data_IF_223559437893
#
_entry.id   IF_223559437893
#
_cell.length_a   1.000
_cell.length_b   1.000
_cell.length_c   1.000
_cell.angle_alpha   90.00
_cell.angle_beta   90.00
_cell.angle_gamma   90.00
#
_symmetry.space_group_name_H-M   'P 1'
#
loop_
_entity.id
_entity.type
_entity.pdbx_description
1 polymer ?
#
# COMPACT_ATOMS: atom_id res chain seq x y z
N UNK A 1 1.26 11.24 9.93
CA UNK A 1 0.39 12.27 10.44
C UNK A 1 -0.86 11.76 10.06
N UNK A 2 -1.51 11.73 8.93
CA UNK A 2 -3.12 11.84 8.26
C UNK A 2 -3.49 10.49 9.55
N UNK A 3 -3.17 8.91 9.01
CA UNK A 3 -3.22 8.04 9.76
C UNK A 3 -3.70 7.68 11.35
N UNK A 4 -2.47 8.84 11.86
CA UNK A 4 -2.44 9.54 13.03
C UNK A 4 -3.44 10.21 14.05
N UNK A 5 -3.81 11.09 13.47
CA UNK A 5 -4.93 12.15 13.60
C UNK A 5 -6.03 10.86 13.35
N UNK A 6 -6.92 10.69 12.18
CA UNK A 6 -7.95 9.46 12.25
C UNK A 6 -7.28 8.70 13.42
N UNK A 7 -6.64 7.86 13.72
CA UNK A 7 -6.88 6.79 14.84
C UNK A 7 -7.23 7.36 15.96
N UNK A 8 -6.29 8.31 16.63
CA UNK A 8 -6.76 9.33 17.69
C UNK A 8 -8.31 9.91 17.91
N UNK A 9 -8.52 10.76 16.75
CA UNK A 9 -10.17 10.96 16.90
C UNK A 9 -11.47 10.15 16.88
N UNK A 10 -11.07 9.22 16.35
CA UNK A 10 -11.96 8.02 15.79
C UNK A 10 -11.89 6.79 16.36
N UNK A 11 -11.26 6.65 17.29
CA UNK A 11 -10.83 5.48 18.38
C UNK A 11 -9.78 4.27 18.09
N UNK A 12 -9.32 4.28 16.52
CA UNK A 12 -8.31 3.22 16.14
C UNK A 12 -7.58 2.60 16.56
N UNK A 13 -7.02 1.47 17.00
CA UNK A 13 -5.47 1.34 17.34
C UNK A 13 -4.56 1.45 16.17
N UNK A 14 -3.67 2.13 16.02
CA UNK A 14 -2.79 2.18 15.09
C UNK A 14 -1.03 1.71 15.12
N UNK A 15 -0.91 0.80 14.44
CA UNK A 15 0.62 0.41 14.28
C UNK A 15 1.05 1.22 13.06
N UNK A 16 2.65 1.14 13.46
CA UNK A 16 3.66 1.71 12.29
C UNK A 16 4.69 0.80 12.22
N UNK A 17 4.80 -0.10 11.19
CA UNK A 17 6.44 -0.80 10.74
C UNK A 17 7.03 0.08 10.01
N UNK A 18 8.24 0.67 10.49
CA UNK A 18 9.41 1.16 9.90
C UNK A 18 9.84 -0.03 9.27
N UNK A 19 10.98 0.66 8.56
CA UNK A 19 12.04 -0.58 8.21
C UNK A 19 12.76 -1.71 8.75
N UNK A 20 12.85 -1.25 10.13
CA UNK A 20 13.64 -2.63 10.90
C UNK A 20 12.59 -3.44 11.05
N UNK A 21 11.06 -2.93 11.33
CA UNK A 21 10.01 -4.01 11.77
C UNK A 21 9.87 -4.76 10.48
N UNK A 22 9.46 -4.07 9.27
CA UNK A 22 9.26 -4.68 8.00
C UNK A 22 10.56 -5.70 7.49
N UNK A 23 11.70 -5.56 8.08
CA UNK A 23 12.93 -6.43 7.91
C UNK A 23 12.65 -7.57 8.66
N UNK A 24 12.59 -7.38 9.97
CA UNK A 24 12.23 -8.59 10.54
C UNK A 24 11.20 -9.47 10.18
N UNK A 25 10.09 -8.97 9.35
CA UNK A 25 9.16 -9.74 8.66
C UNK A 25 9.17 -10.03 7.57
N UNK A 26 10.57 -9.76 6.62
CA UNK A 26 10.51 -10.33 5.35
C UNK A 26 10.40 -9.50 4.09
N UNK A 27 9.56 -8.54 4.21
CA UNK A 27 8.66 -7.60 3.83
C UNK A 27 9.85 -6.32 2.92
N UNK A 28 10.76 -7.42 2.15
CA UNK A 28 11.23 -6.73 1.35
C UNK A 28 10.94 -6.03 -0.11
N UNK A 29 9.98 -6.87 -0.40
CA UNK A 29 9.10 -6.40 -2.25
C UNK A 29 9.38 -4.84 -1.67
N UNK A 30 8.28 -4.40 -0.26
CA UNK A 30 7.81 -3.13 -0.34
C UNK A 30 9.22 -2.42 0.21
N UNK A 31 10.22 -2.67 0.86
CA UNK A 31 11.05 -2.22 1.43
C UNK A 31 12.18 -1.72 -0.13
N UNK A 32 12.23 -2.52 -1.00
CA UNK A 32 12.61 -2.50 -2.36
C UNK A 32 12.70 -1.59 -3.58
N UNK A 33 11.01 -1.02 -3.13
CA UNK A 33 10.44 0.21 -3.63
C UNK A 33 11.27 1.57 -3.35
N UNK A 34 11.05 1.45 -2.20
CA UNK A 34 11.54 2.78 -1.42
C UNK A 34 12.63 3.03 -1.15
N UNK A 35 13.74 1.75 -1.36
CA UNK A 35 15.39 1.68 -1.46
C UNK A 35 16.03 3.22 -1.84
N UNK A 36 15.41 3.55 -3.08
CA UNK A 36 15.63 4.91 -3.75
C UNK A 36 15.29 6.11 -3.12
N UNK A 37 14.43 6.36 -2.27
CA UNK A 37 13.90 7.14 -1.60
C UNK A 37 15.11 7.56 -0.42
N UNK A 38 14.85 9.25 0.13
CA UNK A 38 15.42 9.46 1.09
C UNK A 38 14.52 9.38 2.22
N UNK A 39 13.24 9.75 2.18
CA UNK A 39 12.18 8.94 2.72
C UNK A 39 12.03 7.77 3.08
N UNK A 40 12.22 7.11 4.25
CA UNK A 40 12.05 5.44 3.97
C UNK A 40 10.64 4.99 4.29
N UNK A 41 10.16 3.93 3.91
CA UNK A 41 8.77 3.69 3.46
C UNK A 41 8.22 3.02 5.14
N UNK A 42 6.79 3.19 5.24
CA UNK A 42 6.01 2.78 5.99
C UNK A 42 4.86 1.74 5.91
N UNK A 43 4.90 0.97 6.89
CA UNK A 43 3.26 0.18 6.83
C UNK A 43 2.43 0.73 7.76
N UNK A 44 1.71 1.33 7.31
CA UNK A 44 0.49 2.10 8.81
C UNK A 44 -0.70 0.46 9.00
N UNK A 45 -1.08 0.12 10.07
CA UNK A 45 -2.50 -0.64 10.31
C UNK A 45 -2.95 -0.15 11.12
N UNK A 46 -4.15 0.28 10.94
CA UNK A 46 -5.42 0.98 11.57
C UNK A 46 -6.42 -0.28 11.90
N UNK A 47 -6.43 -0.60 12.89
CA UNK A 47 -7.71 -1.32 13.83
C UNK A 47 -8.77 -0.94 13.96
N UNK A 48 -10.17 -1.44 13.63
CA UNK A 48 -11.14 -1.17 15.04
C UNK A 48 -12.16 -2.69 14.61
N UNK A 49 -12.21 -2.49 15.65
CA UNK A 49 -12.93 -3.65 16.08
C UNK A 49 -14.11 -3.93 17.09
N UNK A 50 -15.30 -3.21 16.50
CA UNK A 50 -16.57 -3.18 17.08
C UNK A 50 -17.50 -4.56 16.94
N UNK A 51 -17.16 -5.22 15.77
CA UNK A 51 -17.68 -6.28 15.39
C UNK A 51 -17.91 -7.66 16.32
N UNK A 52 -17.77 -7.70 17.33
CA UNK A 52 -17.37 -8.47 18.55
C UNK A 52 -16.73 -9.72 17.58
N UNK A 53 -17.33 -11.24 17.27
CA UNK A 53 -16.58 -12.18 17.35
C UNK A 53 -17.07 -12.69 15.09
N UNK A 54 -17.17 -11.45 15.07
CA UNK A 54 -17.26 -11.18 13.23
C UNK A 54 -15.70 -11.25 12.66
N UNK A 55 -15.62 -11.83 11.88
CA UNK A 55 -14.36 -11.69 11.40
C UNK A 55 -13.63 -10.36 10.89
N UNK A 56 -12.35 -10.17 10.88
CA UNK A 56 -11.94 -9.36 9.96
C UNK A 56 -11.50 -8.88 8.41
N UNK A 57 -12.58 -8.43 8.20
CA UNK A 57 -11.65 -7.47 6.39
C UNK A 57 -10.78 -6.68 6.51
N UNK A 58 -10.03 -6.82 5.72
CA UNK A 58 -8.95 -5.86 5.54
C UNK A 58 -8.93 -4.89 4.26
N UNK A 59 -8.94 -3.83 4.73
CA UNK A 59 -8.83 -2.48 3.01
C UNK A 59 -7.27 -2.45 2.99
N UNK A 60 -6.66 -2.43 1.79
CA UNK A 60 -4.97 -2.91 1.79
C UNK A 60 -5.07 -1.54 0.83
N UNK A 61 -4.64 -0.39 0.61
CA UNK A 61 -3.91 0.76 0.14
C UNK A 61 -2.90 0.65 -0.48
N UNK A 62 -2.39 0.88 -1.63
CA UNK A 62 -1.26 1.52 -2.47
C UNK A 62 -0.89 3.31 -1.99
N UNK A 63 -0.36 2.99 -1.10
CA UNK A 63 0.39 4.39 -0.84
C UNK A 63 1.82 5.15 -1.43
N UNK A 64 1.84 5.01 -2.77
CA UNK A 64 3.26 5.83 -3.23
C UNK A 64 3.05 7.32 -3.59
N UNK A 65 3.43 7.88 -2.71
CA UNK A 65 3.68 9.15 -2.48
C UNK A 65 4.00 9.94 -3.42
N UNK A 66 5.19 9.14 -3.87
CA UNK A 66 5.53 10.06 -5.74
C UNK A 66 5.85 8.53 -6.40
N UNK A 67 5.48 8.61 -7.47
CA UNK A 67 6.38 7.71 -8.54
C UNK A 67 6.99 7.84 -9.65
N UNK A 68 7.84 8.61 -9.12
CA UNK A 68 9.05 8.28 -10.98
C UNK A 68 8.92 7.25 -12.10
N UNK A 69 8.51 6.32 -11.59
CA UNK A 69 9.00 4.79 -12.21
C UNK A 69 10.50 4.52 -11.90
N UNK A 70 11.02 5.22 -10.79
CA UNK A 70 12.42 4.47 -10.49
C UNK A 70 13.26 4.46 -11.32
N UNK A 71 14.59 3.61 -11.72
CA UNK A 71 14.75 3.64 -12.23
C UNK A 71 14.35 3.67 -14.05
N UNK A 72 13.48 2.73 -14.53
CA UNK A 72 12.47 2.65 -15.30
C UNK A 72 11.96 3.78 -15.23
N UNK A 73 12.18 4.96 -15.75
CA UNK A 73 11.73 6.26 -15.30
C UNK A 73 10.54 6.90 -16.46
N UNK A 74 9.89 7.28 -15.85
CA UNK A 74 8.84 7.58 -16.52
C UNK A 74 8.90 8.66 -16.98
N UNK A 75 8.53 9.28 -18.40
CA UNK A 75 8.15 10.32 -19.34
C UNK A 75 8.02 11.89 -18.04
N UNK A 76 8.91 12.82 -18.21
CA UNK A 76 8.17 14.15 -17.51
C UNK A 76 7.13 14.99 -17.40
N UNK A 77 6.42 14.59 -18.84
CA UNK A 77 5.40 14.73 -18.98
C UNK A 77 4.21 14.11 -18.22
N UNK A 78 3.50 15.03 -17.03
CA UNK A 78 2.46 14.14 -16.27
C UNK A 78 3.11 13.92 -15.31
N UNK A 79 4.60 13.57 -14.88
CA UNK A 79 5.15 12.78 -14.27
C UNK A 79 4.60 13.78 -12.46
N UNK A 80 4.55 15.12 -12.62
CA UNK A 80 3.62 15.79 -11.62
C UNK A 80 2.38 15.82 -11.36
N UNK A 81 1.39 14.65 -11.57
CA UNK A 81 0.53 14.03 -11.07
C UNK A 81 0.67 12.68 -10.45
N UNK A 82 1.97 12.05 -10.31
CA UNK A 82 2.32 10.81 -9.87
C UNK A 82 2.33 11.50 -8.39
N UNK A 83 2.19 12.24 -7.71
CA UNK A 83 2.17 12.70 -5.98
C UNK A 83 0.26 12.08 -6.03
N UNK A 84 -0.83 11.85 -6.52
CA UNK A 84 -1.89 11.07 -6.81
C UNK A 84 -1.97 9.51 -6.62
N UNK A 85 -0.73 8.47 -6.48
CA UNK A 85 -0.78 7.37 -6.88
C UNK A 85 -0.74 6.77 -5.06
N UNK A 86 -0.79 7.50 -4.06
CA UNK A 86 -1.13 7.11 -3.07
C UNK A 86 -2.67 7.29 -2.86
N UNK A 87 -3.84 7.49 -3.81
CA UNK A 87 -5.14 7.54 -3.47
C UNK A 87 -5.71 6.13 -3.51
N UNK A 88 -5.35 4.94 -3.21
CA UNK A 88 -5.86 4.05 -2.61
C UNK A 88 -5.50 4.23 -1.43
N UNK A 89 -4.54 4.07 -0.64
CA UNK A 89 -4.36 4.18 0.61
C UNK A 89 -5.20 5.49 1.13
N UNK A 90 -5.34 6.64 0.71
CA UNK A 90 -6.32 7.91 1.26
C UNK A 90 -8.04 6.97 0.87
N UNK A 91 -7.78 6.06 -0.27
CA UNK A 91 -9.25 5.52 0.43
C UNK A 91 -9.89 5.01 1.31
N UNK A 92 -8.68 4.28 1.71
CA UNK A 92 -8.88 3.00 2.85
C UNK A 92 -8.43 3.61 4.30
N UNK A 93 -7.93 4.96 4.13
CA UNK A 93 -8.11 6.00 5.58
C UNK A 93 -9.34 6.51 5.83
N UNK A 94 -10.09 6.75 4.51
CA UNK A 94 -11.30 7.62 4.75
C UNK A 94 -12.13 7.12 4.78
N UNK A 95 -12.35 5.18 4.14
CA UNK A 95 -13.07 4.67 4.71
C UNK A 95 -12.74 4.15 6.12
N UNK A 96 -12.17 3.97 6.65
CA UNK A 96 -11.89 3.51 7.99
C UNK A 96 -12.25 4.42 8.73
N UNK A 97 -12.05 6.23 8.75
CA UNK A 97 -12.62 6.94 9.45
C UNK A 97 -14.28 7.07 9.63
N UNK A 98 -14.53 6.40 8.47
CA UNK A 98 -15.84 6.87 7.90
C UNK A 98 -16.77 5.93 8.64
N UNK A 99 -16.33 4.33 8.82
CA UNK A 99 -16.55 3.05 9.34
C UNK A 99 -16.87 3.46 11.38
N UNK A 100 -15.47 4.04 11.52
CA UNK A 100 -15.52 4.46 12.94
C UNK A 100 -16.34 5.39 13.24
N UNK A 101 -16.21 6.35 12.66
CA UNK A 101 -17.40 7.60 12.57
C UNK A 101 -18.88 6.97 13.01
N UNK A 102 -19.49 6.13 11.67
CA UNK A 102 -20.55 6.15 11.84
C UNK A 102 -21.09 4.91 13.19
N UNK A 103 -20.10 4.50 13.71
CA UNK A 103 -19.68 3.04 14.94
C UNK A 103 -20.31 1.93 14.44
N UNK A 104 -20.47 1.62 13.21
CA UNK A 104 -20.25 0.03 12.29
C UNK A 104 -19.84 -0.68 13.71
N UNK A 105 -21.01 -1.93 13.61
CA UNK A 105 -20.45 -3.33 13.76
C UNK A 105 -19.86 -4.16 13.53
N UNK A 106 -18.73 -3.80 12.92
CA UNK A 106 -17.85 -4.78 11.92
C UNK A 106 -16.04 -4.53 12.68
N UNK A 107 -15.41 -5.21 11.89
CA UNK A 107 -13.93 -5.51 12.16
C UNK A 107 -13.61 -5.41 11.14
N UNK A 108 -12.51 -4.30 11.37
CA UNK A 108 -11.52 -4.26 9.90
C UNK A 108 -10.11 -3.84 10.63
N UNK A 109 -9.41 -4.25 9.17
CA UNK A 109 -7.90 -3.38 9.13
C UNK A 109 -7.78 -2.71 8.14
N UNK A 110 -7.37 -1.12 7.89
CA UNK A 110 -6.78 -0.46 7.19
C UNK A 110 -5.63 -0.86 7.10
N UNK A 111 -5.12 -1.16 5.94
CA UNK A 111 -3.96 -1.04 5.31
C UNK A 111 -3.38 -0.38 4.78
N UNK A 112 -2.35 0.46 4.88
CA UNK A 112 -1.73 1.70 4.24
C UNK A 112 -0.13 1.25 3.62
N UNK A 113 0.08 0.94 2.55
CA UNK A 113 1.69 0.19 2.19
C UNK A 113 2.47 1.82 1.46
N UNK A 114 3.12 2.24 2.00
CA UNK A 114 3.65 3.82 1.82
C UNK A 114 4.76 3.71 1.22
N UNK A 115 5.75 4.02 0.41
CA UNK A 115 6.59 4.05 -0.29
C UNK A 115 6.88 5.45 -1.16
N UNK A 116 8.08 5.91 -1.21
CA UNK A 116 7.85 6.81 -2.46
C UNK A 116 9.20 5.84 -3.73
N UNK A 117 8.89 5.81 -5.09
CA UNK A 117 9.72 5.16 -5.80
C UNK A 117 10.22 6.48 -6.47
N UNK A 118 11.49 6.32 -6.14
CA UNK A 118 12.73 7.49 -6.93
C UNK A 118 14.03 6.84 -7.19
N UNK A 119 14.33 7.30 -8.57
CA UNK A 119 15.98 6.95 -9.01
C UNK A 119 16.79 7.26 -8.09
N UNK A 120 18.19 6.32 -7.69
CA UNK A 120 19.38 6.74 -6.87
C UNK A 120 20.44 5.60 -7.15
N UNK A 121 21.09 5.70 -6.56
CA UNK A 121 22.06 4.68 -6.69
C UNK A 121 21.77 3.64 -5.63
N UNK A 122 20.69 3.77 -4.90
CA UNK A 122 20.19 2.50 -3.90
C UNK A 122 19.21 2.15 -4.41
N UNK A 123 18.30 2.45 -5.24
CA UNK A 123 17.17 2.26 -5.84
C UNK A 123 17.65 1.13 -6.67
N UNK A 124 15.78 -0.17 -6.33
CA UNK A 124 16.37 -0.88 -7.33
C UNK A 124 16.19 -0.92 -8.47
N UNK A 125 16.40 -2.08 -9.52
CA UNK A 125 16.87 -2.03 -10.76
C UNK A 125 16.09 -3.36 -11.45
N UNK A 126 15.94 -3.33 -12.69
CA UNK A 126 15.13 -3.73 -13.64
C UNK A 126 16.41 -5.24 -13.32
N UNK A 127 16.09 -6.48 -13.43
CA UNK A 127 16.63 -8.02 -13.18
C UNK A 127 16.92 -8.09 -11.35
N UNK A 128 17.08 -7.48 -10.88
CA UNK A 128 17.06 -7.62 -9.28
C UNK A 128 15.66 -8.90 -9.14
N UNK A 129 16.20 -9.02 -8.13
CA UNK A 129 15.38 -10.21 -7.51
C UNK A 129 15.03 -9.78 -5.83
N UNK A 130 13.73 -10.03 -5.18
CA UNK A 130 13.61 -9.84 -4.04
C UNK A 130 12.44 -10.89 -3.61
N UNK A 131 13.01 -10.70 -2.24
CA UNK A 131 11.76 -12.05 -1.75
C UNK A 131 10.53 -11.21 -0.52
N UNK A 132 9.25 -11.79 -1.17
CA UNK A 132 8.40 -10.88 -0.19
C UNK A 132 8.02 -11.85 1.43
N UNK A 133 7.25 -11.05 1.80
CA UNK A 133 7.05 -11.66 2.75
C UNK A 133 6.19 -13.13 3.31
N UNK A 134 5.81 -13.13 2.05
CA UNK A 134 5.08 -14.67 1.94
C UNK A 134 6.08 -15.69 1.69
N UNK A 135 7.32 -15.37 1.77
CA UNK A 135 8.50 -16.03 0.91
C UNK A 135 8.67 -16.47 -0.78
N UNK A 136 8.28 -15.74 -1.21
CA UNK A 136 8.01 -15.27 -2.72
C UNK A 136 9.33 -14.92 -3.77
N UNK A 137 9.90 -15.39 -4.51
CA UNK A 137 10.93 -14.32 -5.18
C UNK A 137 10.24 -13.83 -5.99
N UNK A 138 10.08 -12.37 -6.37
CA UNK A 138 9.95 -11.33 -7.21
C UNK A 138 10.93 -10.81 -7.77
N UNK A 139 11.33 -11.19 -9.48
CA UNK A 139 11.66 -10.92 -10.09
C UNK A 139 11.29 -9.28 -10.70
N UNK A 140 12.38 -8.30 -10.68
CA UNK A 140 11.70 -6.81 -10.72
C UNK A 140 12.10 -6.67 -12.07
N UNK A 141 11.34 -6.95 -13.56
CA UNK A 141 11.12 -6.66 -14.76
C UNK A 141 11.31 -4.78 -14.91
N UNK A 142 10.51 -4.22 -14.25
CA UNK A 142 10.16 -2.65 -14.44
C UNK A 142 9.93 -2.29 -13.30
N UNK A 143 10.71 -1.31 -12.87
CA UNK A 143 10.81 -0.64 -11.48
C UNK A 143 9.27 0.31 -11.55
N UNK A 144 8.63 0.59 -12.52
CA UNK A 144 7.26 1.54 -12.64
C UNK A 144 6.37 0.59 -12.74
N UNK A 145 6.69 -0.76 -11.96
CA UNK A 145 5.81 -1.82 -11.95
C UNK A 145 5.66 -2.36 -10.25
N UNK A 146 5.75 -1.17 -9.23
CA UNK A 146 6.05 -0.77 -7.54
C UNK A 146 4.86 -1.36 -6.80
N UNK A 147 3.54 -1.17 -7.56
CA UNK A 147 2.13 -0.52 -6.62
C UNK A 147 2.17 -2.52 -6.35
N UNK A 148 2.47 -3.46 -7.45
CA UNK A 148 2.18 -4.45 -7.06
C UNK A 148 3.17 -5.13 -6.15
N UNK A 149 4.68 -4.21 -5.87
CA UNK A 149 5.65 -4.81 -5.24
C UNK A 149 5.68 -4.37 -3.62
N UNK A 150 4.69 -3.28 -3.25
CA UNK A 150 3.99 -3.19 -1.88
C UNK A 150 2.74 -3.57 -1.38
N UNK A 151 1.90 -4.07 -2.27
CA UNK A 151 0.62 -4.86 -1.96
C UNK A 151 1.15 -5.96 -1.66
N UNK A 152 1.98 -7.11 -2.53
CA UNK A 152 2.38 -8.40 -2.05
C UNK A 152 2.66 -8.54 -0.63
N UNK A 153 3.45 -7.62 -0.07
CA UNK A 153 3.77 -7.43 1.45
C UNK A 153 2.68 -7.16 2.56
N UNK A 154 1.91 -6.28 1.75
CA UNK A 154 0.94 -5.70 2.81
C UNK A 154 -0.18 -6.67 2.99
N UNK A 155 -0.46 -7.47 1.40
CA UNK A 155 -2.01 -8.45 1.82
C UNK A 155 -1.67 -9.40 2.62
N UNK A 156 -0.06 -10.20 2.27
CA UNK A 156 0.80 -11.28 3.50
C UNK A 156 0.33 -10.76 4.66
N UNK A 157 0.55 -9.28 5.17
CA UNK A 157 0.77 -8.56 6.35
C UNK A 157 -1.15 -9.13 6.63
N UNK A 158 -1.73 -8.66 6.34
CA UNK A 158 -3.24 -8.42 6.44
C UNK A 158 -4.08 -10.35 6.69
N UNK A 159 -3.62 -10.72 6.30
CA UNK A 159 -3.58 -12.17 6.39
C UNK A 159 -3.12 -12.72 7.90
N UNK A 160 -1.75 -12.09 7.57
CA UNK A 160 -1.01 -12.40 9.18
C UNK A 160 -1.91 -11.51 10.59
N UNK A 161 -2.29 -10.83 10.21
CA UNK A 161 -2.94 -10.31 10.99
C UNK A 161 -4.78 -10.27 11.47
N UNK A 162 -4.83 -11.94 10.41
CA UNK A 162 -6.30 -12.30 10.87
C UNK A 162 -7.49 -12.27 10.00
N UNK A 163 -7.00 -11.30 8.84
CA UNK A 163 -8.15 -10.88 8.09
C UNK A 163 -8.39 -12.03 6.78
N UNK A 164 -10.00 -12.37 6.81
CA UNK A 164 -10.36 -13.63 6.28
C UNK A 164 -11.10 -13.06 5.31
N UNK A 165 -10.84 -11.42 4.95
CA UNK A 165 -11.57 -10.76 3.39
C UNK A 165 -10.40 -9.89 3.31
N UNK A 166 -10.14 -9.88 2.27
CA UNK A 166 -8.95 -8.61 1.96
C UNK A 166 -9.22 -8.24 0.66
N UNK A 167 -9.23 -6.68 0.79
CA UNK A 167 -9.41 -5.83 -0.88
C UNK A 167 -9.17 -5.20 -0.95
N UNK A 168 -8.07 -5.04 -2.02
CA UNK A 168 -7.13 -3.93 -2.21
C UNK A 168 -7.42 -2.49 -3.15
N UNK A 169 -6.73 -1.82 -2.68
CA UNK A 169 -7.41 -0.33 -3.43
C UNK A 169 -6.20 -0.09 -3.91
N UNK A 170 -5.98 0.87 -4.96
CA UNK A 170 -4.71 0.96 -6.07
C UNK A 170 -5.34 2.16 -7.34
N UNK A 171 -3.95 2.62 -7.74
CA UNK A 171 -4.34 3.42 -8.90
C UNK A 171 -2.55 2.52 -9.47
N UNK A 172 -3.59 1.01 -10.07
CA UNK A 172 -2.08 0.31 -9.91
C UNK A 172 -1.59 0.48 -11.82
N UNK A 173 -2.54 0.66 -12.21
CA UNK A 173 -1.78 0.72 -13.93
C UNK A 173 -2.96 1.54 -15.06
N UNK A 174 -2.32 2.43 -16.05
CA UNK A 174 -2.87 2.91 -16.57
C UNK A 174 -3.70 2.18 -17.95
N UNK A 175 -3.79 0.78 -17.70
CA UNK A 175 -4.11 -0.10 -18.69
C UNK A 175 -5.64 -0.20 -18.73
N UNK A 176 -5.99 -0.08 -17.13
CA UNK A 176 -7.49 0.21 -16.53
C UNK A 176 -8.62 0.85 -17.36
N UNK A 177 -7.40 2.36 -17.50
CA UNK A 177 -8.38 3.76 -18.35
C UNK A 177 -8.41 3.22 -20.22
N UNK A 178 -7.61 1.96 -20.47
CA UNK A 178 -7.48 1.92 -22.02
C UNK A 178 -8.84 0.79 -21.65
N UNK A 179 -8.76 0.25 -20.91
CA UNK A 179 -9.49 -1.22 -21.14
C UNK A 179 -11.30 -0.85 -20.83
N UNK A 180 -11.40 0.22 -19.96
CA UNK A 180 -12.68 0.57 -19.42
C UNK A 180 -12.92 2.27 -19.37
N UNK A 181 -12.35 2.83 -19.44
CA UNK A 181 -12.52 4.45 -19.95
C UNK A 181 -11.62 4.93 -18.83
N UNK A 182 -12.35 6.43 -18.40
CA UNK A 182 -11.73 7.33 -17.55
C UNK A 182 -13.07 7.28 -16.35
N UNK A 183 -14.02 6.62 -16.66
CA UNK A 183 -15.30 7.03 -15.47
C UNK A 183 -15.85 5.29 -14.95
N UNK A 184 -14.96 4.30 -15.34
CA UNK A 184 -15.17 3.13 -14.68
C UNK A 184 -13.78 2.71 -13.85
N UNK A 185 -14.05 2.29 -12.65
CA UNK A 185 -13.09 1.44 -11.39
C UNK A 185 -12.86 -0.25 -11.99
N UNK A 186 -11.89 -0.87 -12.37
CA UNK A 186 -12.05 -2.34 -12.50
C UNK A 186 -12.12 -2.63 -11.35
N UNK A 187 -12.68 -3.87 -11.16
CA UNK A 187 -12.93 -5.34 -10.02
C UNK A 187 -12.58 -6.09 -10.14
N UNK A 188 -11.40 -6.94 -9.79
CA UNK A 188 -11.16 -8.45 -10.36
C UNK A 188 -10.94 -9.41 -8.49
N UNK A 189 -11.65 -10.31 -8.99
CA UNK A 189 -11.99 -10.99 -7.60
C UNK A 189 -11.68 -12.73 -8.19
#
# INVERSE_FOLDING_TARGET
HEAEQVAKDYGLKREVLDEKAMRRLGMEALLAVGAGSVHPPRLVCLRYARGGDLPFTAFVGKGITFDSGGISLKPGEGMGEMKDDMTGAAAVLGASQAIAALDLKVNILGILACAENMPSGSAQRPGDIVRSAAGKTIEVVNTDAEGRMVLADAVWYAGEQGAERIIDIATLTGAVIIALGEHTSGIIA
#
